data_IF_543076773141
#
_entry.id   IF_543076773141
#
_cell.length_a   1.000
_cell.length_b   1.000
_cell.length_c   1.000
_cell.angle_alpha   90.00
_cell.angle_beta   90.00
_cell.angle_gamma   90.00
#
_symmetry.space_group_name_H-M   'P 1'
#
loop_
_entity.id
_entity.type
_entity.pdbx_description
1 polymer ?
#
# COMPACT_ATOMS: atom_id res chain seq x y z
N UNK A 1 3.35 11.03 29.30
CA UNK A 1 4.38 10.69 28.49
C UNK A 1 5.88 10.77 28.90
N UNK A 2 5.90 9.54 29.19
CA UNK A 2 7.50 9.35 29.75
C UNK A 2 8.76 10.15 28.69
N UNK A 3 9.76 10.47 29.51
CA UNK A 3 10.84 11.41 28.85
C UNK A 3 11.44 10.44 27.60
N UNK A 4 11.73 9.14 27.84
CA UNK A 4 12.06 8.43 26.85
C UNK A 4 11.16 8.19 25.56
N UNK A 5 9.72 8.23 25.52
CA UNK A 5 8.82 8.01 24.56
C UNK A 5 8.58 9.57 23.71
N UNK A 6 9.20 10.50 24.38
CA UNK A 6 9.15 11.48 23.63
C UNK A 6 10.46 11.91 23.15
N UNK A 7 11.57 11.53 23.31
CA UNK A 7 12.84 11.22 22.35
C UNK A 7 12.76 10.43 21.45
N UNK A 8 12.04 9.26 21.84
CA UNK A 8 11.67 8.13 20.74
C UNK A 8 11.03 8.80 19.46
N UNK A 9 9.93 9.74 19.91
CA UNK A 9 8.96 10.06 18.81
C UNK A 9 9.84 11.21 17.84
N UNK A 10 10.32 12.08 18.44
CA UNK A 10 11.28 13.67 18.00
C UNK A 10 12.57 12.96 16.96
N UNK A 11 13.15 11.50 17.46
CA UNK A 11 13.90 10.78 16.72
C UNK A 11 13.30 10.56 15.60
N UNK A 12 12.17 9.95 15.74
CA UNK A 12 11.31 8.93 14.78
C UNK A 12 11.32 10.31 13.38
N UNK A 13 10.96 11.55 14.06
CA UNK A 13 9.86 12.29 13.03
C UNK A 13 11.25 12.94 12.42
N UNK A 14 12.55 13.46 13.03
CA UNK A 14 13.76 13.63 12.61
C UNK A 14 13.99 12.99 11.37
N UNK A 15 14.29 11.70 11.81
CA UNK A 15 14.80 10.83 10.30
C UNK A 15 13.88 10.61 9.34
N UNK A 16 12.16 10.65 9.79
CA UNK A 16 11.37 11.04 8.94
C UNK A 16 11.43 12.27 7.74
N UNK A 17 11.93 13.44 8.57
CA UNK A 17 12.23 14.97 7.75
C UNK A 17 13.30 14.61 6.86
N UNK A 18 14.50 13.75 7.44
CA UNK A 18 15.81 13.54 6.57
C UNK A 18 15.48 12.65 5.68
N UNK A 19 15.01 11.49 5.60
CA UNK A 19 14.60 10.77 4.28
C UNK A 19 13.70 10.98 3.87
N UNK A 20 12.70 11.94 3.93
CA UNK A 20 11.83 12.78 2.85
C UNK A 20 12.47 13.67 2.20
N UNK A 21 13.44 14.24 3.04
CA UNK A 21 14.43 15.04 2.19
C UNK A 21 15.19 14.51 1.31
N UNK A 22 15.97 13.27 1.63
CA UNK A 22 16.92 12.49 1.06
C UNK A 22 16.16 12.06 -0.68
N UNK A 23 14.98 11.32 -0.39
CA UNK A 23 13.73 11.24 -1.06
C UNK A 23 13.78 12.03 -2.30
N UNK A 24 13.71 13.61 -1.82
CA UNK A 24 13.34 14.69 -3.08
C UNK A 24 14.60 15.05 -3.23
N UNK A 25 15.41 14.94 -3.14
CA UNK A 25 16.90 15.30 -3.49
C UNK A 25 17.32 14.61 -4.66
N UNK A 26 17.41 13.31 -4.22
CA UNK A 26 17.83 11.86 -5.12
C UNK A 26 16.68 11.93 -6.58
N UNK A 27 15.56 12.32 -6.01
CA UNK A 27 14.60 11.88 -7.53
C UNK A 27 14.80 12.71 -8.06
N UNK A 28 15.45 14.28 -7.65
CA UNK A 28 15.26 15.77 -8.52
C UNK A 28 16.67 15.09 -8.87
N UNK A 29 17.31 15.65 -8.60
CA UNK A 29 19.17 15.20 -9.51
C UNK A 29 19.23 13.81 -10.50
N UNK A 30 18.21 13.23 -10.45
CA UNK A 30 18.42 11.48 -10.75
C UNK A 30 17.60 11.93 -12.07
N UNK A 31 15.81 12.23 -11.80
CA UNK A 31 15.06 13.14 -13.15
C UNK A 31 15.93 13.73 -13.86
N UNK A 32 16.56 14.85 -13.43
CA UNK A 32 17.24 15.89 -14.45
C UNK A 32 18.76 14.99 -15.05
N UNK A 33 19.15 14.31 -14.53
CA UNK A 33 20.22 13.26 -15.34
C UNK A 33 19.34 12.50 -16.59
N UNK A 34 18.47 12.52 -16.71
CA UNK A 34 17.85 11.91 -17.72
C UNK A 34 18.11 12.48 -18.61
N UNK A 35 18.91 11.78 -20.26
CA UNK A 35 18.50 12.65 -21.68
C UNK A 35 17.06 12.86 -21.72
N UNK A 36 17.01 14.07 -22.29
CA UNK A 36 16.08 14.49 -23.37
C UNK A 36 14.75 15.67 -22.52
N UNK A 37 14.91 15.95 -21.01
CA UNK A 37 13.43 16.92 -20.98
C UNK A 37 12.69 16.33 -21.05
N UNK A 38 11.46 17.07 -19.95
CA UNK A 38 10.04 16.43 -20.29
C UNK A 38 9.40 17.34 -21.32
N UNK A 39 9.75 17.52 -22.56
CA UNK A 39 8.90 17.89 -23.87
C UNK A 39 10.03 17.39 -24.62
N UNK A 40 10.54 16.42 -24.51
CA UNK A 40 10.93 15.49 -25.89
C UNK A 40 10.12 14.27 -26.21
N UNK A 41 9.18 14.07 -27.34
CA UNK A 41 8.59 13.05 -27.55
C UNK A 41 7.17 13.30 -28.38
N UNK A 42 6.89 14.64 -27.47
CA UNK A 42 5.43 15.14 -28.21
C UNK A 42 5.85 15.56 -29.93
N UNK A 43 4.97 15.44 -30.67
CA UNK A 43 5.21 15.85 -31.83
C UNK A 43 5.79 16.56 -32.36
N UNK A 44 6.84 17.21 -32.79
CA UNK A 44 7.98 18.19 -33.28
C UNK A 44 7.85 19.59 -32.90
N UNK A 45 7.96 19.78 -31.74
CA UNK A 45 7.35 21.41 -31.53
C UNK A 45 8.69 22.16 -32.08
N UNK A 46 8.63 23.11 -32.56
CA UNK A 46 9.48 23.93 -32.65
C UNK A 46 10.46 24.24 -31.66
N UNK A 47 11.90 24.34 -31.92
CA UNK A 47 12.61 24.93 -30.74
C UNK A 47 12.30 26.15 -30.23
N UNK A 48 11.56 26.90 -30.73
CA UNK A 48 10.68 28.53 -29.91
C UNK A 48 9.74 28.20 -29.18
N UNK A 49 9.05 26.89 -29.49
CA UNK A 49 7.86 27.04 -28.19
C UNK A 49 8.64 25.56 -27.34
N UNK A 50 9.19 25.29 -27.38
CA UNK A 50 9.84 24.48 -26.72
C UNK A 50 10.24 25.46 -25.81
N UNK A 51 11.39 26.64 -25.89
CA UNK A 51 11.94 27.38 -25.31
C UNK A 51 10.94 28.19 -24.84
N UNK A 52 9.76 28.44 -25.01
CA UNK A 52 8.98 29.13 -23.98
C UNK A 52 8.06 28.01 -22.95
N UNK A 53 8.39 26.94 -23.27
CA UNK A 53 7.36 26.31 -22.29
C UNK A 53 8.98 26.10 -21.22
N UNK A 54 9.78 26.13 -21.59
CA UNK A 54 10.80 25.60 -20.62
C UNK A 54 11.01 26.83 -19.95
N UNK A 55 11.04 28.24 -20.09
CA UNK A 55 10.97 29.52 -19.82
C UNK A 55 9.57 29.64 -18.72
N UNK A 56 8.59 29.31 -19.20
CA UNK A 56 7.53 29.20 -18.71
C UNK A 56 7.36 28.19 -16.79
N UNK A 57 7.82 27.30 -17.51
CA UNK A 57 8.06 26.51 -15.77
C UNK A 57 9.41 26.90 -15.24
N UNK A 58 10.18 27.61 -15.70
CA UNK A 58 11.36 27.85 -15.00
C UNK A 58 12.61 26.84 -15.07
N UNK A 59 12.47 25.82 -16.18
CA UNK A 59 13.28 24.67 -16.50
C UNK A 59 14.60 25.50 -17.32
N UNK A 60 14.25 26.22 -17.85
CA UNK A 60 15.44 27.15 -18.35
C UNK A 60 17.04 28.03 -17.41
N UNK A 61 16.20 27.62 -15.95
CA UNK A 61 17.13 28.34 -14.55
C UNK A 61 18.26 27.43 -14.57
N UNK A 62 19.27 27.72 -13.93
CA UNK A 62 20.60 27.12 -13.03
C UNK A 62 19.72 25.84 -12.62
N UNK A 63 20.23 25.04 -12.34
CA UNK A 63 19.55 23.49 -11.78
C UNK A 63 19.05 23.60 -10.12
N UNK A 64 20.61 24.43 -9.85
CA UNK A 64 20.48 24.82 -7.99
C UNK A 64 19.34 25.20 -7.64
N UNK A 65 19.45 26.56 -8.40
CA UNK A 65 17.87 27.60 -8.40
C UNK A 65 16.70 27.07 -8.54
N UNK A 66 16.37 25.56 -9.69
CA UNK A 66 14.94 24.43 -10.03
C UNK A 66 15.04 24.37 -8.66
N UNK A 67 15.74 23.66 -7.85
CA UNK A 67 16.23 22.80 -6.35
C UNK A 67 15.37 23.69 -5.65
N UNK A 68 15.74 24.79 -5.50
CA UNK A 68 15.94 25.43 -3.90
C UNK A 68 14.24 26.68 -4.08
N UNK A 69 14.12 26.49 -5.39
CA UNK A 69 12.64 27.14 -5.74
C UNK A 69 11.48 26.17 -4.85
N UNK A 70 11.61 24.78 -5.67
CA UNK A 70 10.90 23.30 -5.57
C UNK A 70 10.78 23.43 -4.08
N UNK A 71 12.12 23.23 -3.20
CA UNK A 71 11.94 23.34 -1.88
C UNK A 71 10.98 24.02 -1.08
N UNK A 72 11.57 25.45 -1.63
CA UNK A 72 10.99 26.50 -0.58
C UNK A 72 9.47 26.56 -1.04
N UNK A 73 8.99 26.03 -2.48
CA UNK A 73 7.33 26.12 -2.56
C UNK A 73 6.69 24.54 -1.57
N UNK A 74 7.62 23.65 -1.79
CA UNK A 74 6.54 22.69 -1.09
C UNK A 74 6.50 23.11 0.42
N UNK A 75 7.33 23.41 0.91
CA UNK A 75 7.59 23.83 2.22
C UNK A 75 6.63 24.75 2.84
N UNK A 76 6.86 25.59 1.95
CA UNK A 76 6.20 27.17 2.61
C UNK A 76 4.43 27.03 1.87
N UNK A 77 4.22 26.31 0.96
CA UNK A 77 2.87 26.53 0.36
C UNK A 77 2.40 25.21 0.29
N UNK A 78 3.16 24.12 0.50
CA UNK A 78 2.24 22.42 -0.26
C UNK A 78 1.67 22.84 -1.97
N UNK A 79 3.08 23.07 -2.39
CA UNK A 79 2.74 23.81 -3.89
C UNK A 79 3.44 22.38 -4.74
N UNK A 80 3.00 21.66 -4.96
CA UNK A 80 4.08 20.79 -6.19
C UNK A 80 3.85 21.09 -7.68
N UNK A 81 3.14 22.44 -7.77
CA UNK A 81 3.15 22.92 -9.17
C UNK A 81 2.10 22.29 -10.12
N UNK A 82 2.30 22.94 -11.25
CA UNK A 82 1.19 22.03 -12.34
C UNK A 82 1.43 20.80 -12.84
N UNK A 83 0.72 19.96 -13.75
CA UNK A 83 1.49 18.88 -14.03
C UNK A 83 2.01 19.29 -15.22
N UNK A 84 3.19 18.66 -15.94
CA UNK A 84 3.48 19.41 -17.25
C UNK A 84 2.67 18.42 -18.57
N UNK A 85 2.25 17.46 -18.04
CA UNK A 85 1.51 17.26 -19.31
C UNK A 85 -0.08 16.68 -19.08
N UNK A 86 -0.47 17.14 -18.45
CA UNK A 86 -1.91 17.41 -17.65
C UNK A 86 -2.76 18.80 -17.85
N UNK A 87 -3.16 19.28 -18.84
CA UNK A 87 -2.99 20.59 -19.37
C UNK A 87 -4.13 21.21 -18.09
N UNK A 88 -3.85 22.32 -17.10
CA UNK A 88 -4.66 22.93 -16.45
C UNK A 88 -4.84 22.01 -15.44
N UNK A 89 -4.38 20.90 -15.18
CA UNK A 89 -4.21 20.33 -13.60
C UNK A 89 -3.00 20.40 -12.46
N UNK A 90 -3.72 21.07 -11.30
CA UNK A 90 -2.36 20.57 -10.18
C UNK A 90 -1.94 19.65 -9.82
N UNK A 91 -0.81 19.51 -9.71
CA UNK A 91 -0.28 17.48 -9.18
C UNK A 91 -0.78 17.26 -7.92
N UNK A 92 -1.30 18.45 -6.65
CA UNK A 92 -1.96 17.74 -5.48
C UNK A 92 -3.72 17.24 -6.13
N UNK A 93 -4.37 17.77 -6.93
CA UNK A 93 -4.90 17.55 -7.36
C UNK A 93 -5.00 15.85 -7.72
N UNK A 94 -4.08 15.61 -8.39
CA UNK A 94 -4.16 14.19 -8.92
C UNK A 94 -3.54 13.38 -8.08
N UNK A 95 -2.61 13.71 -7.51
CA UNK A 95 -2.61 12.89 -6.10
C UNK A 95 -3.64 12.80 -4.85
N UNK A 96 -4.62 13.42 -5.12
CA UNK A 96 -5.77 13.29 -4.27
C UNK A 96 -6.67 12.50 -4.57
N UNK A 97 -7.10 12.88 -5.90
CA UNK A 97 -7.79 12.37 -6.92
C UNK A 97 -7.93 10.83 -7.06
N UNK A 98 -6.05 10.45 -6.93
CA UNK A 98 -5.47 9.01 -7.19
C UNK A 98 -5.50 8.33 -5.87
N UNK A 99 -5.10 9.10 -4.74
CA UNK A 99 -5.21 8.25 -3.22
C UNK A 99 -6.44 8.28 -3.22
N UNK A 100 -7.30 9.06 -3.20
CA UNK A 100 -9.32 8.48 -2.91
C UNK A 100 -9.49 7.19 -3.14
N UNK A 101 -9.16 7.22 -4.29
CA UNK A 101 -9.44 5.93 -5.16
C UNK A 101 -8.67 4.44 -4.91
N UNK A 102 -7.11 4.40 -4.68
CA UNK A 102 -6.32 3.67 -3.97
C UNK A 102 -6.45 3.17 -2.25
N UNK A 103 -7.19 4.00 -1.56
CA UNK A 103 -7.12 4.43 -0.24
C UNK A 103 -8.71 3.21 -0.75
N UNK A 104 -9.45 3.56 -1.47
CA UNK A 104 -10.59 3.17 -1.16
C UNK A 104 -10.86 1.51 -1.77
N UNK A 105 -9.87 1.48 -2.75
CA UNK A 105 -9.38 -0.10 -3.13
C UNK A 105 -8.78 -1.02 -2.27
N UNK A 106 -7.50 0.09 -1.26
CA UNK A 106 -6.95 -1.03 -0.60
C UNK A 106 -7.54 -1.15 0.75
N UNK A 107 -8.52 -0.72 1.05
CA UNK A 107 -8.77 -0.75 2.50
C UNK A 107 -10.37 -2.13 2.18
N UNK A 108 -10.82 -1.58 1.33
CA UNK A 108 -11.57 -2.88 1.36
C UNK A 108 -10.74 -4.28 0.98
N UNK A 109 -9.77 -4.02 0.43
CA UNK A 109 -8.97 -5.07 0.11
C UNK A 109 -8.35 -5.96 1.40
N UNK A 110 -7.93 -4.99 1.67
CA UNK A 110 -7.20 -5.30 3.73
C UNK A 110 -8.23 -6.01 4.31
N UNK A 111 -9.72 -5.22 4.63
CA UNK A 111 -10.55 -5.82 5.66
C UNK A 111 -11.35 -7.34 4.80
N UNK A 112 -11.48 -7.34 3.62
CA UNK A 112 -11.71 -8.52 2.96
C UNK A 112 -11.12 -9.64 3.33
N UNK A 113 -9.15 -9.30 3.17
CA UNK A 113 -8.53 -10.48 3.40
C UNK A 113 -8.53 -10.44 5.20
N UNK A 114 -8.74 -10.02 6.02
CA UNK A 114 -8.76 -10.15 7.02
C UNK A 114 -9.87 -10.92 7.69
N UNK A 115 -10.96 -10.58 7.05
CA UNK A 115 -12.26 -11.18 7.51
C UNK A 115 -11.74 -12.82 6.76
N UNK A 116 -11.75 -12.87 5.50
CA UNK A 116 -11.82 -13.83 4.76
C UNK A 116 -10.53 -15.14 5.34
N UNK A 117 -9.37 -14.36 5.64
CA UNK A 117 -8.07 -14.99 6.02
C UNK A 117 -8.25 -15.75 7.68
N UNK A 118 -9.03 -14.75 8.28
CA UNK A 118 -9.33 -15.46 9.97
C UNK A 118 -10.08 -16.44 9.30
N UNK A 119 -10.93 -16.45 9.34
CA UNK A 119 -12.22 -17.65 9.00
C UNK A 119 -11.71 -18.57 8.74
N UNK A 120 -10.38 -19.15 7.25
CA UNK A 120 -10.15 -20.06 6.76
C UNK A 120 -9.24 -20.58 7.68
N UNK A 121 -8.21 -19.95 8.38
CA UNK A 121 -6.76 -19.87 9.31
C UNK A 121 -8.22 -20.76 10.18
N UNK A 122 -9.06 -20.37 11.09
CA UNK A 122 -9.74 -20.73 12.36
C UNK A 122 -10.19 -21.93 11.83
N UNK A 123 -10.90 -22.10 10.33
CA UNK A 123 -11.50 -23.83 10.29
C UNK A 123 -10.31 -24.84 9.72
N UNK A 124 -8.89 -24.18 9.13
CA UNK A 124 -7.95 -24.84 9.07
C UNK A 124 -7.41 -25.39 10.36
N UNK A 125 -7.58 -24.61 11.34
CA UNK A 125 -6.85 -25.09 12.50
C UNK A 125 -7.87 -26.30 13.41
N UNK A 126 -9.26 -25.89 13.53
CA UNK A 126 -10.23 -26.55 14.21
C UNK A 126 -10.48 -28.00 13.34
N UNK A 127 -9.97 -28.22 12.44
CA UNK A 127 -9.82 -28.99 11.06
C UNK A 127 -8.70 -30.02 10.94
N UNK A 128 -7.75 -29.63 12.45
CA UNK A 128 -6.44 -30.06 11.53
C UNK A 128 -5.93 -31.30 11.33
N UNK A 129 -5.31 -31.32 10.61
CA UNK A 129 -4.74 -32.87 9.52
C UNK A 129 -5.89 -33.71 8.73
N UNK A 130 -7.16 -32.78 8.58
CA UNK A 130 -8.18 -33.53 7.64
C UNK A 130 -7.81 -32.62 6.10
N UNK A 131 -8.50 -33.17 5.12
CA UNK A 131 -7.88 -32.87 3.94
C UNK A 131 -8.81 -31.52 3.46
N UNK A 132 -9.49 -30.88 4.07
CA UNK A 132 -9.52 -29.77 4.06
C UNK A 132 -8.68 -28.73 4.70
N UNK A 133 -8.47 -28.49 5.93
CA UNK A 133 -6.69 -28.21 5.88
C UNK A 133 -5.53 -28.27 5.47
N UNK A 134 -5.21 -29.15 5.06
CA UNK A 134 -4.21 -29.74 3.58
C UNK A 134 -4.79 -28.84 2.61
N UNK A 135 -6.06 -28.84 1.89
CA UNK A 135 -6.72 -27.73 0.56
C UNK A 135 -6.45 -26.51 0.66
N UNK A 136 -6.77 -26.12 2.38
CA UNK A 136 -6.54 -24.56 2.51
C UNK A 136 -5.23 -24.53 2.56
N UNK A 137 -4.32 -25.13 3.06
CA UNK A 137 -2.71 -24.42 3.40
C UNK A 137 -2.15 -24.74 2.04
N UNK A 138 -2.37 -25.77 1.11
CA UNK A 138 -1.79 -25.66 -0.68
C UNK A 138 -2.22 -24.43 -1.12
N UNK A 139 -3.44 -24.08 -1.16
CA UNK A 139 -3.88 -23.13 -1.78
C UNK A 139 -3.55 -21.53 -1.32
N UNK A 140 -3.54 -21.43 -0.07
CA UNK A 140 -2.27 -20.41 0.33
C UNK A 140 -1.47 -20.07 0.23
N UNK A 141 -0.75 -21.77 0.12
CA UNK A 141 0.57 -21.43 -0.13
C UNK A 141 0.84 -20.88 -1.45
N UNK A 142 0.17 -21.97 -2.66
CA UNK A 142 0.05 -21.02 -3.84
C UNK A 142 -0.26 -19.08 -3.96
N UNK A 143 -1.03 -18.96 -3.00
CA UNK A 143 -1.39 -17.60 -3.74
C UNK A 143 0.10 -16.57 -2.83
N UNK A 144 0.56 -17.06 -1.91
CA UNK A 144 2.18 -16.50 -1.07
C UNK A 144 2.74 -16.73 -2.19
N UNK A 145 3.24 -17.69 -2.95
CA UNK A 145 4.20 -17.56 -3.41
C UNK A 145 4.12 -17.88 -5.25
N UNK A 146 2.78 -16.88 -5.54
CA UNK A 146 2.97 -16.44 -7.25
C UNK A 146 2.67 -14.72 -6.56
N UNK A 147 3.85 -14.31 -7.77
CA UNK A 147 4.02 -12.82 -7.75
C UNK A 147 2.15 -12.39 -8.09
N UNK A 148 2.04 -10.70 -7.35
CA UNK A 148 0.43 -10.29 -7.41
C UNK A 148 0.69 -9.76 -9.01
N UNK A 149 0.87 -9.40 -9.81
CA UNK A 149 0.55 -9.00 -11.33
C UNK A 149 0.37 -10.64 -12.02
N UNK A 150 1.06 -11.70 -11.72
CA UNK A 150 0.57 -13.13 -12.18
C UNK A 150 -1.07 -13.34 -12.02
N UNK A 151 -1.27 -13.24 -11.05
CA UNK A 151 -2.15 -13.46 -10.23
C UNK A 151 -3.63 -12.31 -10.94
N UNK A 152 -3.04 -11.31 -11.09
CA UNK A 152 -3.93 -10.06 -11.46
C UNK A 152 -4.25 -10.78 -12.47
N UNK A 153 -3.42 -10.80 -13.87
CA UNK A 153 -3.72 -11.15 -15.33
C UNK A 153 -4.41 -12.06 -15.73
N UNK A 154 -4.14 -13.40 -14.60
CA UNK A 154 -4.92 -15.09 -14.75
C UNK A 154 -6.33 -14.44 -14.42
N UNK A 155 -6.79 -13.73 -13.49
CA UNK A 155 -7.66 -12.98 -12.85
C UNK A 155 -8.65 -12.26 -14.45
N UNK A 156 -8.00 -11.31 -14.77
CA UNK A 156 -8.62 -10.53 -15.85
C UNK A 156 -8.74 -11.58 -16.82
N UNK A 157 -7.78 -12.55 -17.30
CA UNK A 157 -8.05 -13.02 -18.61
C UNK A 157 -9.13 -14.33 -18.50
N UNK A 158 -8.94 -14.71 -17.46
CA UNK A 158 -10.63 -15.55 -17.29
C UNK A 158 -11.47 -15.03 -16.87
N UNK A 159 -11.88 -14.13 -16.35
CA UNK A 159 -13.07 -13.52 -15.65
C UNK A 159 -13.51 -12.56 -16.25
N UNK A 160 -12.77 -11.48 -17.15
CA UNK A 160 -13.08 -9.98 -17.90
C UNK A 160 -12.99 -10.88 -19.22
N UNK A 161 -11.66 -11.47 -19.56
CA UNK A 161 -11.86 -11.82 -21.21
C UNK A 161 -12.42 -13.04 -21.55
N UNK A 162 -11.91 -14.15 -20.64
CA UNK A 162 -12.90 -15.47 -21.56
C UNK A 162 -14.18 -15.54 -21.05
N UNK A 163 -14.85 -15.11 -19.66
CA UNK A 163 -15.81 -15.02 -19.28
C UNK A 163 -16.62 -13.93 -19.26
N UNK A 164 -16.53 -13.04 -19.80
CA UNK A 164 -17.26 -11.63 -19.91
C UNK A 164 -17.80 -11.30 -18.53
N UNK A 165 -17.63 -12.00 -17.24
CA UNK A 165 -18.33 -11.57 -16.08
C UNK A 165 -18.12 -10.34 -15.22
N UNK A 166 -16.96 -9.69 -15.53
CA UNK A 166 -16.28 -8.63 -14.54
C UNK A 166 -15.49 -8.01 -15.84
N UNK A 167 -15.85 -6.77 -15.87
CA UNK A 167 -15.25 -5.47 -16.49
C UNK A 167 -13.37 -5.58 -16.52
N UNK A 168 -12.85 -5.23 -17.57
CA UNK A 168 -11.35 -5.53 -17.12
C UNK A 168 -10.73 -3.88 -16.90
N UNK A 169 -11.41 -3.14 -17.07
CA UNK A 169 -11.38 -1.71 -16.41
C UNK A 169 -11.58 -1.42 -15.28
N UNK A 170 -11.01 -1.07 -14.06
CA UNK A 170 -11.44 -0.47 -12.52
C UNK A 170 -11.80 0.79 -12.50
N UNK A 171 -11.91 1.68 -13.78
CA UNK A 171 -12.62 2.50 -13.69
C UNK A 171 -14.16 2.34 -14.08
N UNK A 172 -14.16 1.64 -14.52
CA UNK A 172 -16.23 0.86 -14.83
C UNK A 172 -16.74 0.42 -13.78
N UNK A 173 -18.25 0.69 -13.88
CA UNK A 173 -18.98 0.39 -12.74
C UNK A 173 -18.43 -1.41 -12.54
N UNK A 174 -18.67 -1.62 -11.41
CA UNK A 174 -18.04 -2.98 -10.93
C UNK A 174 -16.75 -3.67 -11.01
N UNK A 175 -16.12 -2.68 -11.97
CA UNK A 175 -14.66 -2.66 -12.36
C UNK A 175 -13.87 -2.73 -11.12
N UNK A 176 -13.66 -2.55 -9.41
CA UNK A 176 -13.02 -2.28 -8.12
C UNK A 176 -12.52 -4.17 -8.35
N UNK A 177 -13.88 -4.98 -8.78
CA UNK A 177 -13.79 -6.40 -8.09
C UNK A 177 -12.36 -6.49 -8.09
N UNK A 178 -12.01 -7.50 -9.28
CA UNK A 178 -11.22 -8.31 -9.63
C UNK A 178 -9.64 -7.72 -9.17
N UNK A 179 -9.57 -6.20 -8.87
CA UNK A 179 -8.27 -5.49 -8.44
C UNK A 179 -8.69 -5.58 -6.96
N UNK A 180 -9.82 -5.24 -6.57
CA UNK A 180 -9.30 -5.67 -4.93
C UNK A 180 -9.33 -7.34 -4.45
N UNK A 181 -9.95 -8.07 -5.01
CA UNK A 181 -9.89 -9.94 -4.96
C UNK A 181 -8.18 -10.14 -5.43
N UNK A 182 -7.29 -9.54 -6.66
CA UNK A 182 -6.11 -9.48 -6.99
C UNK A 182 -5.15 -8.49 -5.81
N UNK A 183 -5.34 -7.70 -5.28
CA UNK A 183 -4.55 -6.93 -3.79
C UNK A 183 -4.67 -8.02 -2.66
N UNK A 184 -6.08 -8.12 -2.14
CA UNK A 184 -6.74 -9.34 -0.91
C UNK A 184 -5.94 -11.17 -1.07
N UNK A 185 -5.29 -11.21 -2.29
CA UNK A 185 -4.72 -12.91 -1.54
C UNK A 185 -3.69 -12.86 -1.15
N UNK A 186 -2.61 -12.04 -1.44
CA UNK A 186 -1.67 -12.29 -0.65
C UNK A 186 -1.75 -12.27 1.14
N UNK A 187 -2.27 -10.84 1.04
CA UNK A 187 -2.76 -10.89 2.80
C UNK A 187 -3.58 -12.04 3.18
N UNK A 188 -4.60 -11.84 2.65
CA UNK A 188 -5.51 -13.42 2.94
C UNK A 188 -4.88 -14.43 3.47
N UNK A 189 -3.75 -14.81 2.50
CA UNK A 189 -3.44 -16.21 2.63
C UNK A 189 -2.01 -15.94 3.65
N UNK A 190 -1.71 -14.78 3.81
CA UNK A 190 -0.81 -14.87 4.76
C UNK A 190 -1.29 -14.64 6.39
N UNK A 191 -2.59 -13.74 6.33
CA UNK A 191 -3.51 -14.06 7.65
C UNK A 191 -3.96 -15.25 7.94
N UNK A 192 -4.47 -16.11 7.06
CA UNK A 192 -4.92 -17.79 6.90
C UNK A 192 -4.09 -18.72 7.47
N UNK A 193 -2.32 -18.86 7.07
CA UNK A 193 -1.56 -19.32 7.73
C UNK A 193 -1.26 -18.65 8.89
N UNK A 194 -1.24 -17.30 9.49
CA UNK A 194 -0.92 -17.18 10.90
C UNK A 194 -1.70 -17.75 11.46
N UNK A 195 -2.98 -17.41 11.59
CA UNK A 195 -4.16 -17.37 12.04
C UNK A 195 -4.39 -19.11 12.73
N UNK A 196 -4.11 -19.83 11.57
CA UNK A 196 -4.05 -21.30 11.85
C UNK A 196 -3.31 -21.99 12.96
N UNK A 197 -1.94 -21.27 12.49
CA UNK A 197 -0.68 -21.93 13.40
C UNK A 197 -1.20 -20.98 15.37
N UNK A 198 -1.30 -19.76 15.13
CA UNK A 198 -1.68 -18.86 16.49
C UNK A 198 -2.93 -19.77 17.16
N UNK A 199 -3.75 -20.12 16.32
CA UNK A 199 -5.20 -20.89 16.73
C UNK A 199 -4.79 -22.51 17.51
N UNK A 200 -3.53 -22.83 16.93
CA UNK A 200 -3.37 -24.42 16.95
C UNK A 200 -2.14 -23.83 18.47
N UNK A 201 -1.57 -23.38 18.94
CA UNK A 201 -0.57 -22.94 19.79
C UNK A 201 -1.60 -22.76 20.80
N UNK A 202 -2.80 -21.63 21.05
CA UNK A 202 -3.78 -21.26 22.16
C UNK A 202 -4.21 -23.12 22.13
N UNK A 203 -5.07 -23.42 21.36
CA UNK A 203 -6.11 -24.50 21.68
C UNK A 203 -4.77 -25.55 22.64
N UNK A 204 -3.71 -25.55 22.47
CA UNK A 204 -2.75 -26.53 23.06
C UNK A 204 -2.41 -25.69 24.24
N UNK A 205 -2.84 -24.63 25.14
CA UNK A 205 -2.40 -24.11 26.46
C UNK A 205 -3.14 -24.72 27.30
N UNK A 206 -3.03 -24.54 28.70
CA UNK A 206 -3.54 -24.88 29.58
C UNK A 206 -4.66 -24.37 30.97
N UNK A 207 -5.41 -23.30 30.48
CA UNK A 207 -6.15 -22.56 30.59
C UNK A 207 -6.89 -23.14 29.17
N UNK A 208 -7.38 -23.45 28.55
CA UNK A 208 -8.02 -24.01 27.23
C UNK A 208 -8.10 -25.86 27.90
N UNK A 209 -7.20 -26.18 28.50
CA UNK A 209 -7.47 -27.54 29.38
C UNK A 209 -8.55 -27.24 30.12
N UNK A 210 -8.35 -26.26 30.99
CA UNK A 210 -8.97 -25.89 32.54
C UNK A 210 -10.34 -25.58 31.90
N UNK A 211 -10.81 -24.93 30.94
CA UNK A 211 -11.72 -24.40 30.36
C UNK A 211 -12.30 -25.57 30.61
N UNK A 212 -12.06 -26.29 29.18
CA UNK A 212 -13.11 -27.67 28.90
C UNK A 212 -12.94 -29.15 30.40
N UNK A 213 -12.24 -28.78 30.85
CA UNK A 213 -12.65 -29.29 31.93
C UNK A 213 -13.42 -28.97 33.48
N UNK A 214 -13.82 -27.77 33.29
CA UNK A 214 -14.42 -26.69 33.49
C UNK A 214 -16.28 -26.85 33.06
N UNK A 215 -16.32 -27.72 31.91
CA UNK A 215 -17.68 -28.01 31.47
C UNK A 215 -17.82 -26.59 30.33
N UNK A 216 -17.14 -25.78 30.33
CA UNK A 216 -17.29 -24.86 29.55
C UNK A 216 -17.54 -24.96 27.55
N UNK A 217 -18.95 -24.48 27.08
CA UNK A 217 -19.22 -24.89 26.19
C UNK A 217 -18.33 -24.66 24.50
N UNK A 218 -18.19 -25.92 23.67
CA UNK A 218 -16.86 -25.51 22.75
C UNK A 218 -16.95 -24.56 21.91
N UNK A 219 -18.14 -23.58 21.65
CA UNK A 219 -18.36 -22.39 21.19
C UNK A 219 -17.74 -21.24 22.02
N UNK A 220 -17.95 -20.88 22.79
CA UNK A 220 -17.75 -20.38 24.07
C UNK A 220 -15.65 -20.56 23.85
N UNK A 221 -15.24 -21.57 24.28
CA UNK A 221 -13.78 -22.17 24.23
C UNK A 221 -12.91 -21.64 23.38
N UNK A 222 -14.11 -21.57 21.88
CA UNK A 222 -13.54 -21.37 20.44
C UNK A 222 -13.39 -19.86 20.10
N UNK A 223 -14.39 -19.11 20.33
CA UNK A 223 -14.60 -17.92 19.76
C UNK A 223 -14.33 -16.92 20.93
N UNK A 224 -14.97 -17.09 22.48
CA UNK A 224 -14.23 -16.40 23.65
C UNK A 224 -12.68 -16.50 24.21
N UNK A 225 -11.88 -17.71 23.49
CA UNK A 225 -10.94 -17.63 24.19
C UNK A 225 -9.93 -17.60 23.51
N UNK A 226 -10.31 -18.42 22.29
CA UNK A 226 -8.79 -19.12 21.36
C UNK A 226 -8.95 -18.27 20.42
N UNK A 227 -10.12 -17.86 19.75
CA UNK A 227 -9.88 -17.03 18.80
C UNK A 227 -9.67 -15.52 18.93
N UNK A 228 -9.78 -14.53 20.07
CA UNK A 228 -9.52 -13.56 20.69
C UNK A 228 -7.69 -13.72 20.70
N UNK A 229 -7.16 -14.92 21.42
CA UNK A 229 -5.80 -14.86 21.99
C UNK A 229 -5.28 -15.44 20.65
N UNK A 230 -5.89 -15.85 19.65
CA UNK A 230 -4.98 -16.03 18.41
C UNK A 230 -4.96 -14.96 17.47
N UNK A 231 -5.60 -14.11 17.88
CA UNK A 231 -5.54 -12.94 16.93
C UNK A 231 -4.72 -11.82 17.30
N UNK A 232 -3.78 -12.11 18.07
CA UNK A 232 -3.07 -10.77 18.61
C UNK A 232 -1.94 -10.81 17.24
N UNK A 233 -1.16 -11.87 16.68
CA UNK A 233 -0.44 -11.84 15.74
C UNK A 233 -0.99 -11.12 13.97
N UNK A 234 -2.08 -11.61 14.35
CA UNK A 234 -2.92 -11.04 13.03
C UNK A 234 -3.04 -9.26 13.21
N UNK A 235 -3.42 -9.02 14.26
CA UNK A 235 -3.60 -7.42 14.57
C UNK A 235 -2.28 -6.87 14.31
N UNK A 236 -1.33 -7.68 14.98
CA UNK A 236 0.09 -6.84 14.68
C UNK A 236 0.62 -6.89 13.45
N UNK A 237 0.18 -7.68 12.54
CA UNK A 237 0.55 -7.75 10.91
C UNK A 237 -0.25 -6.86 10.24
N UNK A 238 -1.52 -6.50 10.43
CA UNK A 238 -2.52 -6.12 9.99
C UNK A 238 -2.23 -4.41 9.69
N UNK A 239 -1.95 -3.51 10.92
CA UNK A 239 -1.50 -2.60 10.71
C UNK A 239 -0.24 -2.13 9.23
N UNK A 240 0.95 -2.85 9.23
CA UNK A 240 1.88 -2.39 8.71
C UNK A 240 1.13 -3.01 7.21
N UNK A 241 0.59 -4.37 7.09
CA UNK A 241 -0.13 -4.44 5.88
C UNK A 241 -1.36 -3.47 5.63
N UNK A 242 -1.65 -2.91 6.31
CA UNK A 242 -3.31 -1.93 5.34
C UNK A 242 -2.14 -0.63 5.41
N UNK A 243 -0.96 -0.32 6.02
CA UNK A 243 -0.35 0.94 5.09
C UNK A 243 0.18 0.63 4.20
N UNK A 244 0.72 -0.24 3.97
CA UNK A 244 1.15 -0.65 2.62
C UNK A 244 0.37 -0.93 1.02
N UNK A 245 -1.01 -2.03 1.22
CA UNK A 245 -2.20 -1.85 0.74
C UNK A 245 -2.55 0.04 0.40
N UNK A 246 -2.56 0.58 1.03
CA UNK A 246 -3.28 1.90 1.33
C UNK A 246 -2.58 2.74 0.50
N UNK A 247 -0.93 2.88 0.57
CA UNK A 247 -0.11 3.70 -0.55
C UNK A 247 -0.35 3.43 -1.71
N UNK A 248 -0.91 2.25 -2.37
CA UNK A 248 -1.49 1.64 -3.55
C UNK A 248 -0.45 1.15 -4.05
N UNK A 249 -1.28 0.51 -5.22
CA UNK A 249 -0.55 -0.49 -6.00
C UNK A 249 -0.19 -0.49 -7.14
N UNK A 250 0.84 -0.01 -7.75
CA UNK A 250 1.54 0.53 -8.87
C UNK A 250 0.97 -0.49 -9.88
N UNK A 251 1.04 -1.96 -9.19
CA UNK A 251 1.31 -3.06 -10.85
C UNK A 251 0.00 -3.43 -10.61
N UNK A 252 -0.76 -3.61 -9.60
CA UNK A 252 -2.75 -4.18 -10.00
C UNK A 252 -2.99 -2.70 -10.75
N UNK A 253 -2.98 -1.71 -10.09
CA UNK A 253 -3.69 -0.62 -11.03
C UNK A 253 -3.45 -0.25 -11.96
N UNK A 254 -1.95 -0.68 -12.53
CA UNK A 254 -1.93 -0.53 -14.16
C UNK A 254 -2.18 -1.99 -15.21
N UNK A 255 -2.75 -2.91 -14.12
CA UNK A 255 -2.90 -3.88 -14.86
C UNK A 255 -4.51 -3.55 -15.32
N UNK A 256 -5.04 -3.33 -14.10
CA UNK A 256 -7.04 -2.86 -13.90
C UNK A 256 -6.96 -1.92 -14.58
N UNK A 257 -6.19 -0.85 -15.32
CA UNK A 257 -6.50 0.44 -15.44
C UNK A 257 -7.41 1.18 -14.39
N UNK A 258 -7.15 1.08 -13.08
CA UNK A 258 -7.33 1.97 -12.21
C UNK A 258 -7.21 3.23 -12.05
N UNK A 259 -8.14 4.53 -11.80
CA UNK A 259 -7.20 5.65 -11.83
C UNK A 259 -7.00 5.71 -10.44
N UNK A 260 -6.04 4.96 -9.73
CA UNK A 260 -5.16 5.42 -8.64
C UNK A 260 -3.96 6.15 -8.36
N UNK A 261 -3.41 6.17 -7.49
CA UNK A 261 -2.13 7.24 -7.26
C UNK A 261 -0.30 5.97 -8.09
N UNK A 262 -0.79 4.84 -7.63
CA UNK A 262 -0.23 4.36 -8.15
C UNK A 262 0.54 3.93 -9.36
N UNK A 263 -0.92 3.92 -10.58
CA UNK A 263 -0.93 4.66 -11.45
C UNK A 263 -0.31 5.73 -11.86
N UNK A 264 -1.16 6.61 -11.67
CA UNK A 264 -0.09 8.01 -11.79
C UNK A 264 1.07 8.34 -11.38
N UNK A 265 1.84 7.64 -10.48
CA UNK A 265 3.31 7.65 -10.90
C UNK A 265 3.82 6.92 -11.30
N UNK A 266 3.73 6.03 -11.96
CA UNK A 266 4.08 5.09 -13.20
C UNK A 266 3.91 5.60 -14.80
N UNK A 267 2.42 6.29 -14.81
CA UNK A 267 2.28 7.35 -15.87
C UNK A 267 2.99 8.47 -15.90
N UNK A 268 3.66 8.92 -14.89
CA UNK A 268 4.09 10.27 -14.63
C UNK A 268 5.85 10.06 -14.97
N UNK A 269 6.37 8.76 -14.62
CA UNK A 269 7.91 8.34 -15.08
C UNK A 269 7.50 8.26 -16.58
N UNK A 270 6.63 7.53 -17.51
CA UNK A 270 6.45 7.38 -18.85
C UNK A 270 6.44 8.40 -19.46
N UNK A 271 5.86 9.41 -19.31
CA UNK A 271 5.50 10.69 -20.14
C UNK A 271 6.44 11.69 -19.42
N UNK A 272 7.34 11.32 -18.66
CA UNK A 272 8.33 12.31 -18.41
C UNK A 272 7.70 13.67 -17.67
N UNK A 273 6.56 13.36 -17.25
CA UNK A 273 6.08 14.73 -16.20
C UNK A 273 6.47 14.86 -15.30
N UNK A 274 7.68 15.84 -15.06
CA UNK A 274 8.63 16.08 -13.85
C UNK A 274 7.95 16.33 -12.73
N UNK A 275 6.93 17.41 -12.46
CA UNK A 275 6.42 17.57 -11.60
C UNK A 275 5.17 16.99 -10.64
N UNK A 276 4.60 16.10 -11.34
CA UNK A 276 3.94 14.53 -10.95
C UNK A 276 4.92 13.85 -10.82
N UNK A 277 6.07 13.39 -11.10
CA UNK A 277 7.07 12.67 -10.68
C UNK A 277 7.57 12.98 -9.13
N UNK A 278 8.02 14.14 -9.25
CA UNK A 278 8.50 14.79 -7.70
C UNK A 278 7.12 14.69 -7.00
N UNK A 279 5.97 15.13 -7.46
CA UNK A 279 4.83 15.57 -6.52
C UNK A 279 4.51 13.67 -5.98
N UNK A 280 4.20 12.82 -6.87
CA UNK A 280 3.65 11.57 -6.49
C UNK A 280 4.87 10.97 -5.59
N UNK A 281 6.12 11.11 -6.23
CA UNK A 281 7.21 10.19 -5.54
C UNK A 281 7.38 10.78 -3.68
N UNK A 282 7.11 12.17 -3.70
CA UNK A 282 7.17 12.82 -2.14
C UNK A 282 5.86 12.26 -1.40
N UNK A 283 4.60 12.46 -2.02
CA UNK A 283 3.53 11.76 -1.62
C UNK A 283 3.83 10.68 -0.77
N UNK A 284 4.17 9.73 -1.94
CA UNK A 284 4.41 8.21 -1.27
C UNK A 284 5.21 7.65 -0.53
N UNK A 285 5.89 8.44 -0.60
CA UNK A 285 7.14 8.72 0.29
C UNK A 285 6.87 9.03 1.98
N UNK A 286 5.87 10.26 1.75
CA UNK A 286 5.11 10.70 3.29
C UNK A 286 4.56 9.79 3.79
N UNK A 287 3.57 9.19 2.81
CA UNK A 287 2.72 8.12 3.38
C UNK A 287 3.28 7.30 3.68
N UNK A 288 3.83 6.98 3.02
CA UNK A 288 4.62 5.28 4.03
C UNK A 288 5.54 5.70 5.52
N UNK A 289 6.22 6.69 5.45
CA UNK A 289 6.65 7.54 6.65
C UNK A 289 5.96 7.21 7.90
N UNK A 290 4.72 8.28 7.84
CA UNK A 290 3.36 8.54 8.53
C UNK A 290 2.65 7.09 9.08
N UNK A 291 2.52 6.02 7.91
CA UNK A 291 2.10 4.64 8.21
C UNK A 291 2.77 3.73 9.05
N UNK A 292 3.91 3.47 8.82
CA UNK A 292 5.19 3.33 9.64
C UNK A 292 5.28 3.73 10.66
N UNK A 293 5.17 5.18 10.91
CA UNK A 293 5.11 5.28 12.28
C UNK A 293 3.64 5.24 13.49
N UNK A 294 2.43 5.54 12.62
CA UNK A 294 1.44 5.00 12.80
C UNK A 294 1.05 3.61 13.25
N UNK A 295 1.66 2.43 12.75
CA UNK A 295 2.26 1.21 12.69
C UNK A 295 3.01 0.78 14.37
N UNK A 296 4.35 1.37 14.00
CA UNK A 296 4.90 1.78 15.41
C UNK A 296 4.29 1.53 16.86
N UNK A 297 3.58 2.64 16.59
CA UNK A 297 2.53 3.36 17.91
C UNK A 297 1.32 2.22 17.78
N UNK A 298 0.68 1.67 16.95
CA UNK A 298 -0.16 0.59 17.48
C UNK A 298 0.33 -0.61 17.93
N UNK A 299 1.54 -0.75 17.52
CA UNK A 299 2.59 -2.43 17.94
C UNK A 299 2.57 -1.80 19.56
N UNK A 300 2.64 -0.90 20.24
CA UNK A 300 2.89 -0.72 21.39
C UNK A 300 1.88 -0.49 21.88
N UNK A 301 0.37 -0.30 21.78
CA UNK A 301 -1.31 -0.25 22.54
C UNK A 301 -1.33 -1.43 22.38
N UNK A 302 -1.21 -2.98 21.41
CA UNK A 302 -0.88 -4.19 21.13
C UNK A 302 -0.41 -4.70 22.24
N UNK A 303 1.13 -4.40 21.89
CA UNK A 303 2.39 -5.37 23.27
C UNK A 303 2.87 -4.38 24.10
N UNK A 304 2.50 -4.09 25.28
CA UNK A 304 3.04 -3.00 26.15
C UNK A 304 4.13 -3.31 26.11
N UNK A 305 4.42 -4.79 25.92
CA UNK A 305 5.80 -5.29 26.78
C UNK A 305 7.25 -4.85 25.48
N UNK A 306 6.59 -4.37 24.48
CA UNK A 306 7.89 -3.66 23.47
C UNK A 306 8.19 -2.33 23.96
N UNK A 307 9.38 -2.65 24.84
CA UNK A 307 10.82 -1.32 24.75
C UNK A 307 11.12 -0.48 23.46
N UNK A 308 10.87 0.18 23.39
CA UNK A 308 11.49 0.69 22.64
C UNK A 308 13.02 1.77 22.46
N UNK A 309 14.55 0.98 22.55
CA UNK A 309 15.69 1.52 22.38
C UNK A 309 15.89 2.50 21.76
#
# INVERSE_FOLDING_TARGET
MSSKMMFYILKRILLAILTIWIVITVTFFVMHSVPGGPFVGEKAISKEAQAALEAKYGLDRPLMEQYVTYLRDIVTKFDFGPSLKLRGRMVIDVIMDGMRTSAKLGLIAAFGAAVVGITLGSVAALRRNTVLDKTIMVITTAFVSMPSFIMGSFLLIIFSVALGWLPANGASQGGLILPVITLALYPMAYITRLTRSSMLDVLGQDYIRTARAKGVPAKKIIFGHALKNSLIPVITYFGPMLAFIVTGSMVVEQIFAVPGIGRQFVSSITNRDYTMIMGTTIFLASLIVIMNLISDLLYKVVDPRIEFD
#
